data_IF_600472304751
#
_entry.id   IF_600472304751
#
_cell.length_a   1.000
_cell.length_b   1.000
_cell.length_c   1.000
_cell.angle_alpha   90.00
_cell.angle_beta   90.00
_cell.angle_gamma   90.00
#
_symmetry.space_group_name_H-M   'P 1'
#
loop_
_entity.id
_entity.type
_entity.pdbx_description
1 polymer ?
#
# COMPACT_ATOMS: atom_id res chain seq x y z
N UNK A 1 -6.49 -16.00 0.64
CA UNK A 1 -7.60 -15.44 1.39
C UNK A 1 -7.22 -13.92 1.49
N UNK A 2 -8.53 -13.14 1.43
CA UNK A 2 -8.65 -11.92 1.14
C UNK A 2 -8.51 -11.65 2.56
N UNK A 3 -7.61 -11.21 3.56
CA UNK A 3 -7.97 -10.19 5.06
C UNK A 3 -9.16 -9.86 5.10
N UNK A 4 -9.37 -8.84 4.81
CA UNK A 4 -10.97 -7.51 5.08
C UNK A 4 -11.66 -8.45 5.31
N UNK A 5 -12.56 -9.18 3.88
CA UNK A 5 -14.21 -10.11 4.24
C UNK A 5 -13.71 -11.09 5.67
N UNK A 6 -12.55 -11.49 6.10
CA UNK A 6 -12.15 -11.71 7.27
C UNK A 6 -12.91 -11.07 8.65
N UNK A 7 -11.42 -9.52 8.13
CA UNK A 7 -12.04 -8.56 9.39
C UNK A 7 -13.42 -8.47 9.67
N UNK A 8 -14.06 -7.94 8.15
CA UNK A 8 -15.67 -7.52 8.30
C UNK A 8 -16.48 -8.42 8.90
N UNK A 9 -16.07 -10.01 8.78
CA UNK A 9 -17.14 -11.19 9.47
C UNK A 9 -16.56 -11.18 10.94
N UNK A 10 -15.60 -10.98 11.22
CA UNK A 10 -15.15 -11.00 12.69
C UNK A 10 -15.82 -9.44 13.23
N UNK A 11 -16.12 -8.53 12.56
CA UNK A 11 -17.06 -7.50 12.96
C UNK A 11 -18.33 -7.57 13.41
N UNK A 12 -18.82 -8.40 12.49
CA UNK A 12 -20.73 -8.30 12.42
C UNK A 12 -20.49 -9.51 13.43
N UNK A 13 -19.28 -10.80 13.96
CA UNK A 13 -19.97 -11.46 14.90
C UNK A 13 -19.77 -10.83 16.11
N UNK A 14 -18.82 -9.82 16.19
CA UNK A 14 -18.89 -8.67 17.51
C UNK A 14 -19.82 -8.29 17.87
N UNK A 15 -20.86 -8.23 16.51
CA UNK A 15 -22.25 -7.06 17.36
C UNK A 15 -23.22 -7.63 17.53
N UNK A 16 -23.12 -9.13 18.12
CA UNK A 16 -23.85 -10.20 18.21
C UNK A 16 -23.49 -10.50 19.53
N UNK A 17 -24.55 -11.04 20.57
CA UNK A 17 -24.32 -11.30 22.08
C UNK A 17 -23.93 -12.51 22.13
N UNK A 18 -23.17 -12.65 23.36
CA UNK A 18 -22.65 -11.62 24.51
C UNK A 18 -21.79 -10.70 23.77
N UNK A 19 -21.22 -10.67 22.85
CA UNK A 19 -20.26 -9.91 22.76
C UNK A 19 -20.10 -8.32 22.24
N UNK A 20 -21.33 -8.00 22.12
CA UNK A 20 -22.04 -6.94 22.00
C UNK A 20 -21.60 -5.90 23.19
N UNK A 21 -21.95 -6.46 24.03
CA UNK A 21 -22.50 -5.67 25.41
C UNK A 21 -21.00 -5.03 25.76
N UNK A 22 -19.51 -5.50 25.04
CA UNK A 22 -18.26 -4.93 25.60
C UNK A 22 -17.52 -4.23 24.36
N UNK A 23 -16.98 -3.05 24.98
CA UNK A 23 -16.17 -2.25 23.42
C UNK A 23 -14.99 -3.31 24.05
N UNK A 24 -14.26 -3.77 23.77
CA UNK A 24 -13.07 -4.85 23.32
C UNK A 24 -12.24 -4.75 22.59
N UNK A 25 -12.84 -4.68 21.16
CA UNK A 25 -12.31 -4.94 20.05
C UNK A 25 -12.15 -3.66 19.08
N UNK A 26 -10.90 -3.92 18.44
CA UNK A 26 -10.31 -2.79 17.59
C UNK A 26 -9.61 -3.60 15.96
N UNK A 27 -10.19 -2.57 14.69
CA UNK A 27 -10.13 -3.44 13.77
C UNK A 27 -9.42 -2.36 12.98
N UNK A 28 -7.90 -2.83 12.54
CA UNK A 28 -6.83 -1.90 11.66
C UNK A 28 -6.85 -2.73 10.34
N UNK A 29 -7.21 -1.33 9.80
CA UNK A 29 -7.68 -2.17 8.23
C UNK A 29 -6.49 -0.96 7.15
N UNK A 30 -6.17 -1.58 6.23
CA UNK A 30 -5.53 -0.85 5.24
C UNK A 30 -6.70 -0.61 3.81
N UNK A 31 -6.60 0.48 3.53
CA UNK A 31 -6.56 1.17 2.61
C UNK A 31 -7.22 0.37 1.09
N UNK A 32 -5.84 0.09 0.71
CA UNK A 32 -5.44 -0.40 -0.56
C UNK A 32 -6.13 0.50 -1.48
N UNK A 33 -6.45 0.15 -2.88
CA UNK A 33 -7.33 0.48 -3.48
C UNK A 33 -8.79 0.93 -3.50
N UNK A 34 -9.36 0.58 -2.23
CA UNK A 34 -10.92 0.95 -2.09
C UNK A 34 -11.39 2.08 -2.29
N UNK A 35 -10.73 2.80 -1.66
CA UNK A 35 -11.04 4.55 -1.63
C UNK A 35 -10.70 4.77 -3.54
N UNK A 36 -10.02 4.25 -4.03
CA UNK A 36 -10.09 4.32 -5.87
C UNK A 36 -11.39 3.92 -6.15
N UNK A 37 -11.18 2.82 -5.90
CA UNK A 37 -12.55 2.01 -6.10
C UNK A 37 -13.87 2.31 -5.73
N UNK A 38 -13.77 3.34 -4.71
CA UNK A 38 -15.29 4.10 -4.27
C UNK A 38 -15.64 2.92 -3.61
N UNK A 39 -15.12 2.23 -3.23
CA UNK A 39 -15.90 1.20 -2.48
C UNK A 39 -16.38 2.21 -0.95
N UNK A 40 -17.04 1.66 -0.12
CA UNK A 40 -17.95 2.40 1.48
C UNK A 40 -16.68 1.48 2.69
N UNK A 41 -16.51 2.63 2.54
CA UNK A 41 -15.49 2.41 3.91
C UNK A 41 -15.76 1.90 5.53
N UNK A 42 -15.84 1.40 6.40
CA UNK A 42 -16.46 1.29 7.43
C UNK A 42 -16.61 2.17 8.64
N UNK A 43 -17.18 3.14 8.92
CA UNK A 43 -17.21 4.15 9.41
C UNK A 43 -17.49 3.97 11.04
N UNK A 44 -17.49 2.81 11.50
CA UNK A 44 -17.57 2.49 12.95
C UNK A 44 -16.19 3.10 13.83
N UNK A 45 -16.75 3.00 14.84
CA UNK A 45 -16.01 3.49 16.09
C UNK A 45 -14.58 2.53 16.38
N UNK A 46 -14.86 1.31 16.13
CA UNK A 46 -13.74 0.35 16.28
C UNK A 46 -12.82 0.25 15.24
N UNK A 47 -12.96 0.78 13.65
CA UNK A 47 -12.45 0.59 12.54
C UNK A 47 -11.66 2.16 12.52
N UNK A 48 -10.27 1.68 12.43
CA UNK A 48 -8.76 2.75 12.41
C UNK A 48 -8.22 2.05 10.98
N UNK A 49 -8.74 2.98 10.32
CA UNK A 49 -7.97 2.86 9.04
C UNK A 49 -6.38 3.14 9.47
N UNK A 50 -5.10 2.79 8.70
CA UNK A 50 -3.93 2.87 9.07
C UNK A 50 -3.60 4.37 7.78
N UNK A 51 -4.15 4.99 7.35
CA UNK A 51 -3.53 5.71 6.11
C UNK A 51 -4.85 6.85 5.75
N UNK A 52 -6.04 7.24 6.30
CA UNK A 52 -7.52 7.55 5.97
C UNK A 52 -7.78 8.47 6.91
N UNK A 53 -8.22 9.65 7.17
CA UNK A 53 -8.56 10.14 8.37
C UNK A 53 -9.93 10.53 7.65
N UNK A 54 -11.15 9.98 8.63
CA UNK A 54 -12.17 9.52 9.15
C UNK A 54 -13.09 10.73 9.34
N UNK A 55 -12.36 12.19 9.74
CA UNK A 55 -13.09 13.30 10.12
C UNK A 55 -12.58 14.34 8.82
N UNK A 56 -11.98 14.60 8.22
CA UNK A 56 -11.10 15.13 7.40
C UNK A 56 -11.62 14.04 5.98
N UNK A 57 -12.11 13.02 5.73
CA UNK A 57 -12.66 12.53 5.12
C UNK A 57 -11.52 12.37 3.89
N UNK A 58 -9.98 12.25 4.39
CA UNK A 58 -9.03 12.53 3.26
C UNK A 58 -8.05 11.07 3.70
N UNK A 59 -7.61 10.76 2.02
CA UNK A 59 -6.24 9.85 1.79
C UNK A 59 -5.76 10.31 2.35
N UNK A 60 -4.40 9.76 3.23
CA UNK A 60 -3.29 10.23 3.27
C UNK A 60 -2.11 9.20 2.90
N UNK A 61 -2.20 8.06 2.77
CA UNK A 61 -1.16 6.93 2.40
C UNK A 61 -2.52 5.69 2.30
N UNK A 62 -1.89 5.52 0.95
CA UNK A 62 -2.29 3.93 0.46
C UNK A 62 -2.49 2.96 1.97
N UNK A 63 -1.19 2.42 2.62
CA UNK A 63 -1.36 1.48 3.11
C UNK A 63 -0.28 1.83 4.23
N UNK A 64 0.04 0.75 5.18
CA UNK A 64 0.94 1.36 6.41
C UNK A 64 2.40 1.17 5.78
N UNK A 65 3.11 1.09 5.23
CA UNK A 65 4.39 0.82 4.91
C UNK A 65 4.44 1.87 4.18
N UNK A 66 3.44 2.70 3.11
CA UNK A 66 3.76 4.11 2.58
C UNK A 66 4.02 5.01 3.66
N UNK A 67 2.91 5.33 4.71
CA UNK A 67 2.85 5.75 6.04
C UNK A 67 4.43 5.54 6.41
N UNK A 68 4.80 4.55 6.93
CA UNK A 68 6.58 4.16 7.78
C UNK A 68 7.20 4.84 6.70
N UNK A 69 7.26 4.81 5.37
CA UNK A 69 8.61 5.46 4.93
C UNK A 69 8.77 6.85 4.68
N UNK A 70 7.46 7.60 5.16
CA UNK A 70 7.77 8.95 4.75
C UNK A 70 7.85 9.50 6.37
N UNK A 71 7.97 8.38 7.43
CA UNK A 71 8.48 9.08 8.92
C UNK A 71 10.28 9.09 8.92
N UNK A 72 10.92 9.33 9.79
CA UNK A 72 12.40 8.75 10.42
C UNK A 72 12.32 7.85 10.18
N UNK A 73 11.46 6.49 10.28
CA UNK A 73 11.73 5.23 10.17
C UNK A 73 12.67 5.26 8.91
N UNK A 74 12.06 5.43 7.57
CA UNK A 74 12.98 4.96 6.19
C UNK A 74 14.88 5.66 6.57
N UNK A 75 14.98 6.66 7.31
CA UNK A 75 16.90 6.79 7.68
C UNK A 75 17.40 6.15 8.51
N UNK A 76 16.91 5.52 9.59
CA UNK A 76 17.11 4.49 10.52
C UNK A 76 17.18 3.38 9.62
N UNK A 77 16.38 3.05 8.82
CA UNK A 77 16.14 1.89 8.38
C UNK A 77 17.46 1.95 7.26
N UNK A 78 17.27 2.69 6.26
CA UNK A 78 18.54 3.21 5.55
C UNK A 78 20.06 3.07 6.10
N UNK A 79 20.26 3.86 7.32
CA UNK A 79 21.29 3.81 8.24
C UNK A 79 22.16 2.46 8.20
N UNK A 80 21.06 1.64 8.85
CA UNK A 80 21.35 0.05 8.94
C UNK A 80 22.51 -0.75 7.84
N UNK A 81 22.13 0.06 6.60
CA UNK A 81 22.48 -0.65 5.46
C UNK A 81 23.63 0.47 5.03
N UNK A 82 23.99 0.97 6.09
CA UNK A 82 25.30 1.97 5.17
C UNK A 82 25.55 2.96 4.24
N UNK A 83 23.87 3.22 4.52
CA UNK A 83 22.87 4.52 3.18
C UNK A 83 23.53 5.59 4.16
N UNK A 84 23.97 6.60 3.05
CA UNK A 84 24.29 8.31 4.04
C UNK A 84 22.60 9.03 3.79
N UNK A 85 22.49 10.23 4.71
CA UNK A 85 21.35 10.41 5.12
C UNK A 85 21.15 11.26 3.99
N UNK A 86 21.91 12.16 3.20
CA UNK A 86 21.26 12.61 2.16
C UNK A 86 20.64 11.84 0.66
N UNK A 87 20.61 10.66 1.07
CA UNK A 87 20.36 9.33 -0.06
C UNK A 87 18.80 9.59 0.81
N UNK A 88 18.50 9.79 1.86
CA UNK A 88 16.99 9.40 2.44
C UNK A 88 15.90 9.59 0.96
N UNK A 89 16.09 10.88 0.82
CA UNK A 89 15.10 11.75 -0.21
C UNK A 89 14.74 11.13 -1.62
N UNK A 90 16.14 11.00 -1.98
CA UNK A 90 16.24 10.67 -3.19
C UNK A 90 15.73 9.19 -3.38
N UNK A 91 16.04 8.19 -2.48
CA UNK A 91 15.62 6.87 -2.59
C UNK A 91 13.94 6.38 -2.39
N UNK A 92 13.37 7.74 -1.66
CA UNK A 92 11.98 7.97 -1.12
C UNK A 92 11.08 8.00 -2.63
N UNK A 93 11.59 9.26 -3.06
CA UNK A 93 10.62 9.75 -4.44
C UNK A 93 10.98 8.54 -5.74
N UNK A 94 12.46 8.02 -5.83
CA UNK A 94 12.26 6.56 -6.69
C UNK A 94 11.63 6.11 -6.22
N UNK A 95 11.36 5.10 -5.14
CA UNK A 95 10.08 3.98 -4.97
C UNK A 95 8.91 4.58 -4.82
N UNK A 96 8.73 5.82 -4.61
CA UNK A 96 7.29 6.74 -4.90
C UNK A 96 6.89 6.39 -6.14
N UNK A 97 7.67 6.63 -7.41
CA UNK A 97 7.31 6.84 -8.66
C UNK A 97 7.39 5.12 -8.86
N UNK A 98 8.46 4.39 -8.83
CA UNK A 98 8.56 3.32 -9.29
C UNK A 98 7.00 2.49 -9.07
N UNK A 99 7.04 3.00 -7.48
CA UNK A 99 5.26 1.79 -6.68
C UNK A 99 4.27 2.34 -7.50
N UNK A 100 4.36 3.75 -7.51
CA UNK A 100 3.21 4.43 -8.20
C UNK A 100 3.19 3.82 -9.66
N UNK A 101 3.70 3.77 -10.62
CA UNK A 101 3.75 3.06 -12.01
C UNK A 101 3.08 1.74 -12.39
N UNK A 102 3.79 0.63 -11.30
CA UNK A 102 3.20 -0.64 -11.01
C UNK A 102 1.75 -0.72 -10.10
N UNK A 103 1.31 0.03 -9.31
CA UNK A 103 0.37 0.41 -8.40
C UNK A 103 -1.00 0.92 -9.22
N UNK A 104 -0.52 1.61 -10.26
CA UNK A 104 -1.85 2.06 -11.60
C UNK A 104 -2.32 1.32 -12.08
N UNK A 105 -1.58 0.34 -12.53
CA UNK A 105 -1.82 -0.89 -13.15
C UNK A 105 -2.42 -1.82 -12.42
N UNK A 106 -2.39 -2.10 -11.36
CA UNK A 106 -2.96 -2.77 -10.14
C UNK A 106 -4.17 -2.60 -9.88
N UNK A 107 -4.58 -1.01 -10.06
CA UNK A 107 -5.84 -0.47 -9.40
C UNK A 107 -6.43 -0.47 -10.59
N UNK A 108 -5.87 -0.50 -11.78
CA UNK A 108 -6.81 -0.10 -13.11
C UNK A 108 -7.40 -1.50 -13.48
N UNK A 109 -6.63 -2.89 -13.21
CA UNK A 109 -7.04 -3.89 -13.46
C UNK A 109 -7.98 -4.23 -12.92
N UNK A 110 -8.46 -3.96 -11.25
CA UNK A 110 -9.31 -4.29 -10.62
C UNK A 110 -10.76 -3.22 -11.50
N UNK A 111 -10.62 -2.21 -11.65
CA UNK A 111 -11.53 -1.24 -12.53
C UNK A 111 -11.78 -2.18 -13.66
N UNK A 112 -11.11 -2.35 -14.87
CA UNK A 112 -11.46 -3.48 -15.84
C UNK A 112 -11.79 -4.65 -15.88
N UNK A 113 -11.46 -5.39 -14.77
CA UNK A 113 -12.02 -6.76 -14.10
C UNK A 113 -13.54 -6.14 -14.01
N UNK A 114 -13.85 -5.23 -13.47
CA UNK A 114 -15.60 -4.79 -12.86
C UNK A 114 -16.10 -4.23 -14.44
N UNK A 115 -15.73 -4.09 -14.70
CA UNK A 115 -15.97 -2.43 -16.27
C UNK A 115 -16.05 -3.91 -17.63
N UNK A 116 -15.63 -4.80 -17.30
CA UNK A 116 -15.88 -5.70 -18.45
C UNK A 116 -16.09 -7.17 -17.81
N UNK A 117 -16.04 -7.54 -16.87
CA UNK A 117 -17.19 -8.76 -16.14
C UNK A 117 -15.86 -9.63 -15.91
N UNK A 118 -14.58 -9.77 -15.93
CA UNK A 118 -13.76 -10.30 -16.45
C UNK A 118 -13.90 -11.31 -14.64
N UNK A 119 -13.15 -12.49 -14.87
CA UNK A 119 -13.42 -13.60 -13.80
C UNK A 119 -12.12 -13.73 -13.52
N UNK A 120 -10.74 -13.11 -14.01
CA UNK A 120 -9.17 -13.30 -13.83
C UNK A 120 -8.74 -11.84 -13.99
N UNK A 121 -7.72 -11.18 -13.60
CA UNK A 121 -6.82 -10.97 -14.08
C UNK A 121 -6.19 -10.11 -15.34
N UNK A 122 -5.81 -9.02 -15.73
CA UNK A 122 -5.35 -8.89 -17.14
C UNK A 122 -3.93 -9.15 -16.75
N UNK A 123 -3.80 -8.69 -15.70
CA UNK A 123 -2.08 -8.77 -15.30
C UNK A 123 -1.61 -9.93 -14.97
N UNK A 124 -2.47 -11.00 -14.49
CA UNK A 124 -1.70 -12.42 -15.02
C UNK A 124 -0.68 -13.06 -13.97
N UNK A 125 -0.32 -12.32 -12.93
CA UNK A 125 0.08 -12.08 -11.86
C UNK A 125 1.66 -11.84 -12.24
N UNK A 126 1.54 -10.34 -12.87
CA UNK A 126 2.58 -9.36 -13.29
C UNK A 126 3.80 -8.91 -11.99
N UNK A 127 4.49 -9.86 -11.68
CA UNK A 127 5.77 -9.83 -10.74
C UNK A 127 6.78 -8.23 -10.91
N UNK A 128 6.70 -7.77 -9.44
CA UNK A 128 7.87 -6.48 -9.58
C UNK A 128 9.16 -7.21 -10.19
N UNK A 129 9.91 -8.32 -9.97
CA UNK A 129 11.00 -8.76 -10.21
C UNK A 129 11.89 -8.60 -11.62
N UNK A 130 10.46 -9.09 -12.49
CA UNK A 130 11.29 -8.99 -13.50
C UNK A 130 11.25 -7.51 -14.82
N UNK A 131 10.72 -6.67 -14.25
CA UNK A 131 10.93 -5.24 -14.45
C UNK A 131 11.55 -4.19 -13.94
N UNK A 132 12.14 -4.45 -12.34
CA UNK A 132 12.65 -3.53 -11.59
C UNK A 132 14.28 -3.45 -11.34
N UNK A 133 14.63 -2.04 -12.05
CA UNK A 133 16.12 -2.57 -11.87
C UNK A 133 16.15 -1.48 -10.55
N UNK A 134 16.62 -2.57 -9.54
CA UNK A 134 17.28 -2.17 -7.85
C UNK A 134 18.37 -1.61 -7.99
N UNK A 135 19.41 -0.86 -8.82
CA UNK A 135 20.10 -0.09 -8.90
C UNK A 135 20.01 0.88 -8.83
N UNK A 136 19.08 1.48 -9.66
CA UNK A 136 18.61 2.67 -9.82
C UNK A 136 16.93 2.84 -9.11
N UNK A 137 16.40 1.91 -9.04
CA UNK A 137 15.12 1.79 -8.55
C UNK A 137 14.51 2.87 -9.23
N UNK A 138 14.15 1.68 -9.97
CA UNK A 138 13.30 2.51 -11.37
C UNK A 138 12.26 1.28 -11.85
N UNK A 139 11.30 1.45 -12.18
CA UNK A 139 10.63 0.21 -13.08
C UNK A 139 10.32 0.51 -14.55
N UNK A 140 10.64 -0.44 -15.22
CA UNK A 140 10.47 -0.05 -16.86
C UNK A 140 9.32 -0.34 -17.67
N UNK A 141 8.42 0.40 -17.23
CA UNK A 141 6.79 0.41 -17.52
C UNK A 141 6.63 0.46 -19.12
N UNK A 142 7.55 0.46 -19.81
CA UNK A 142 7.62 0.85 -20.95
C UNK A 142 7.42 -0.86 -21.55
N UNK A 143 8.80 -1.44 -20.98
CA UNK A 143 8.77 -3.22 -21.06
C UNK A 143 7.60 -3.53 -20.66
N UNK A 144 7.08 -4.00 -19.40
CA UNK A 144 5.67 -3.80 -18.74
C UNK A 144 4.53 -4.49 -19.78
N UNK A 145 4.48 -2.90 -20.48
CA UNK A 145 3.26 -2.58 -21.54
C UNK A 145 3.93 -3.20 -22.72
N UNK A 146 4.77 -3.82 -23.41
CA UNK A 146 5.24 -4.50 -24.23
C UNK A 146 4.76 -5.94 -24.37
N UNK A 147 5.68 -6.08 -23.46
CA UNK A 147 5.19 -7.49 -22.52
C UNK A 147 3.81 -8.08 -22.23
N UNK A 148 3.11 -7.43 -22.06
CA UNK A 148 1.26 -7.62 -20.96
C UNK A 148 0.55 -8.30 -22.53
N UNK A 149 0.62 -8.07 -23.56
CA UNK A 149 -0.38 -8.65 -24.51
C UNK A 149 0.21 -10.47 -24.89
N UNK A 150 1.68 -11.03 -24.57
CA UNK A 150 1.71 -11.93 -24.48
C UNK A 150 1.37 -12.69 -23.60
N UNK A 151 1.69 -12.59 -22.68
CA UNK A 151 1.20 -13.49 -21.62
C UNK A 151 -0.40 -12.80 -21.07
N UNK A 152 -1.18 -11.66 -20.73
CA UNK A 152 -2.18 -11.49 -20.18
C UNK A 152 -3.22 -12.33 -20.40
N UNK A 153 -4.01 -12.19 -19.46
CA UNK A 153 -5.49 -13.87 -19.37
C UNK A 153 -6.46 -13.14 -20.43
N UNK A 154 -6.36 -11.70 -21.02
CA UNK A 154 -7.51 -11.30 -21.75
C UNK A 154 -7.00 -10.14 -22.74
N UNK A 155 -6.16 -10.50 -23.59
CA UNK A 155 -5.13 -9.63 -24.70
C UNK A 155 -5.64 -8.30 -25.33
N UNK A 156 -7.23 -8.64 -25.76
CA UNK A 156 -8.39 -8.10 -26.10
C UNK A 156 -8.32 -6.84 -25.14
N UNK A 157 -8.30 -6.68 -24.06
CA UNK A 157 -8.28 -5.46 -22.83
C UNK A 157 -6.90 -5.13 -22.17
N UNK A 158 -5.89 -5.27 -23.08
CA UNK A 158 -4.25 -4.74 -22.45
C UNK A 158 -4.72 -3.13 -22.36
N UNK A 159 -5.09 -2.57 -24.26
CA UNK A 159 -4.67 -1.28 -24.24
C UNK A 159 -5.84 -0.74 -23.20
N UNK A 160 -7.01 -1.25 -23.37
CA UNK A 160 -8.22 -0.79 -22.15
C UNK A 160 -7.22 -0.69 -21.01
N UNK A 161 -6.94 -1.78 -20.16
CA UNK A 161 -5.94 -1.29 -19.32
C UNK A 161 -4.75 -0.29 -18.91
N UNK A 162 -3.93 -0.06 -20.04
CA UNK A 162 -3.42 0.90 -19.81
C UNK A 162 -3.48 2.09 -20.00
N UNK A 163 -5.07 2.62 -20.64
CA UNK A 163 -5.41 3.47 -20.79
C UNK A 163 -5.88 4.19 -19.62
N UNK A 164 -6.96 3.36 -19.24
CA UNK A 164 -7.11 3.23 -17.53
C UNK A 164 -6.21 3.55 -16.63
N UNK A 165 -5.13 2.88 -16.24
CA UNK A 165 -4.09 2.80 -15.56
C UNK A 165 -3.34 4.56 -15.72
N UNK A 166 -3.38 5.31 -16.63
CA UNK A 166 -2.49 6.27 -17.30
C UNK A 166 -3.85 7.45 -17.26
N UNK A 167 -5.01 7.67 -16.85
CA UNK A 167 -6.14 8.22 -16.47
C UNK A 167 -6.30 8.12 -14.64
N UNK A 168 -6.52 6.90 -14.58
CA UNK A 168 -5.73 6.84 -13.00
C UNK A 168 -4.72 8.04 -12.46
N UNK A 169 -3.62 7.52 -12.55
CA UNK A 169 -2.53 8.35 -12.43
C UNK A 169 -2.58 9.63 -12.64
N UNK A 170 -3.20 10.30 -13.74
CA UNK A 170 -3.38 11.62 -13.80
C UNK A 170 -4.60 12.37 -12.80
N UNK A 171 -5.68 11.41 -12.37
CA UNK A 171 -6.61 11.74 -11.80
C UNK A 171 -6.42 11.86 -10.13
N UNK A 172 -5.49 11.23 -10.03
CA UNK A 172 -5.47 10.90 -8.78
C UNK A 172 -4.00 11.75 -7.14
N UNK A 173 -3.63 12.53 -7.57
CA UNK A 173 -2.66 13.63 -7.31
C UNK A 173 -1.72 13.51 -6.24
N UNK A 174 -2.49 12.85 -5.03
CA UNK A 174 -2.54 11.94 -4.72
C UNK A 174 -0.67 11.21 -4.30
N UNK A 175 0.90 11.44 -4.28
CA UNK A 175 1.81 10.68 -4.72
C UNK A 175 2.06 9.39 -3.98
N UNK A 176 1.14 9.00 -2.84
CA UNK A 176 1.22 7.61 -2.51
C UNK A 176 0.06 6.92 -2.55
N UNK A 177 -0.82 7.47 -3.00
CA UNK A 177 -2.93 6.82 -3.22
C UNK A 177 -2.33 5.70 -3.85
N UNK A 178 -1.46 5.62 -5.21
CA UNK A 178 -1.35 4.72 -6.50
C UNK A 178 -0.58 3.34 -6.09
N UNK A 179 0.59 3.59 -4.85
CA UNK A 179 1.37 3.15 -4.47
C UNK A 179 1.10 2.10 -3.40
N UNK A 180 1.10 0.83 -3.59
CA UNK A 180 0.81 -0.73 -2.56
C UNK A 180 2.24 -0.99 -1.46
N UNK A 181 1.75 -1.03 0.01
CA UNK A 181 2.91 -1.07 0.75
C UNK A 181 3.62 -2.23 0.45
N UNK A 182 3.45 -3.35 0.29
CA UNK A 182 3.99 -4.68 -0.25
C UNK A 182 5.32 -4.24 -1.65
N UNK A 183 4.39 -4.11 -2.64
CA UNK A 183 5.41 -3.42 -3.86
C UNK A 183 6.41 -2.49 -3.41
N UNK A 184 5.97 -1.41 -2.37
CA UNK A 184 7.49 -0.66 -2.04
C UNK A 184 8.28 -1.11 -1.44
N UNK A 185 8.11 -2.03 -0.14
CA UNK A 185 8.61 -2.44 0.32
C UNK A 185 9.43 -3.99 -0.33
N UNK A 186 8.97 -4.62 -1.32
CA UNK A 186 9.80 -5.11 -2.04
C UNK A 186 10.82 -4.60 -3.21
N UNK A 187 10.53 -3.52 -3.80
CA UNK A 187 11.39 -2.73 -4.14
C UNK A 187 12.56 -2.24 -3.48
N UNK A 188 12.04 -1.54 -2.18
CA UNK A 188 13.54 -1.82 -1.19
C UNK A 188 14.20 -2.35 -0.55
N UNK A 189 14.00 -3.58 -0.38
CA UNK A 189 14.40 -4.74 -0.08
C UNK A 189 15.31 -5.28 -1.41
N UNK A 190 14.97 -5.36 -2.50
CA UNK A 190 15.66 -5.51 -3.79
C UNK A 190 17.19 -4.22 -3.88
N UNK A 191 16.47 -3.20 -3.72
CA UNK A 191 17.41 -1.80 -3.63
C UNK A 191 19.03 -2.27 -2.47
N UNK A 192 18.19 -2.73 -0.78
CA UNK A 192 19.56 -2.82 -0.29
C UNK A 192 19.93 -4.18 -0.51
N UNK A 193 19.41 -5.31 -0.79
CA UNK A 193 20.27 -6.52 -0.86
C UNK A 193 21.35 -6.33 -2.04
N UNK A 194 20.90 -5.58 -3.17
CA UNK A 194 22.07 -4.91 -4.21
C UNK A 194 22.66 -4.34 -3.85
N UNK A 195 22.71 -3.20 -2.69
CA UNK A 195 23.70 -2.12 -2.50
C UNK A 195 24.55 -2.84 -1.05
N UNK A 196 23.89 -3.09 -0.03
CA UNK A 196 24.78 -4.54 0.96
C UNK A 196 25.54 -5.35 0.95
N UNK A 197 24.83 -6.31 -0.28
CA UNK A 197 25.22 -7.72 -0.54
C UNK A 197 24.57 -8.49 0.94
N UNK A 198 24.05 -7.86 1.81
CA UNK A 198 23.04 -8.64 2.95
C UNK A 198 21.85 -9.13 2.22
N UNK A 199 21.10 -10.27 2.43
CA UNK A 199 20.66 -11.18 2.06
C UNK A 199 19.03 -10.17 2.98
N UNK A 200 18.18 -9.32 2.33
CA UNK A 200 17.53 -8.90 2.67
C UNK A 200 15.98 -9.11 2.61
N UNK A 201 15.04 -9.45 3.06
CA UNK A 201 13.47 -10.13 2.70
C UNK A 201 12.46 -8.50 3.01
N UNK A 202 11.36 -8.32 2.05
CA UNK A 202 10.61 -7.60 2.62
C UNK A 202 9.73 -7.70 3.64
N UNK A 203 9.82 -8.86 4.13
CA UNK A 203 9.06 -8.76 5.62
C UNK A 203 10.42 -8.44 6.74
N UNK A 204 11.36 -8.59 6.59
CA UNK A 204 12.74 -7.78 7.14
C UNK A 204 12.43 -6.62 7.38
N UNK A 205 12.39 -5.58 6.18
CA UNK A 205 12.52 -4.09 5.76
C UNK A 205 11.16 -3.62 6.56
N UNK A 206 9.88 -4.30 6.38
CA UNK A 206 8.51 -4.01 7.23
C UNK A 206 8.80 -4.28 8.49
N UNK A 207 9.18 -5.05 9.13
CA UNK A 207 9.73 -5.41 10.27
C UNK A 207 10.87 -3.82 11.01
N UNK A 208 12.08 -3.75 10.36
CA UNK A 208 13.16 -2.89 10.61
C UNK A 208 12.01 -1.29 10.71
N UNK A 209 11.00 -0.92 9.55
CA UNK A 209 9.99 0.05 9.57
C UNK A 209 9.03 0.36 10.68
N UNK A 210 8.74 -0.67 11.11
CA UNK A 210 7.69 -0.89 11.97
C UNK A 210 8.47 -0.83 13.46
N UNK A 211 9.66 -0.96 13.86
CA UNK A 211 10.77 -1.05 14.88
C UNK A 211 10.95 0.37 15.11
N UNK A 212 11.30 1.17 13.99
CA UNK A 212 12.47 2.44 14.06
C UNK A 212 11.21 3.81 14.05
N UNK A 213 10.13 3.28 13.95
CA UNK A 213 8.84 4.34 13.76
C UNK A 213 8.72 4.78 15.21
N UNK A 214 8.39 6.28 15.56
CA UNK A 214 8.77 6.97 16.50
C UNK A 214 7.26 7.52 17.38
N UNK A 215 7.44 7.28 18.29
CA UNK A 215 6.31 7.10 19.13
C UNK A 215 5.35 8.34 18.87
N UNK A 216 6.01 9.38 19.08
CA UNK A 216 5.39 11.07 18.17
C UNK A 216 5.26 10.90 17.34
N UNK A 217 5.68 10.31 16.02
CA UNK A 217 5.23 10.00 14.45
C UNK A 217 4.00 9.50 14.66
N UNK A 218 3.95 8.19 15.36
CA UNK A 218 2.58 7.48 15.48
C UNK A 218 1.54 8.00 16.01
N UNK A 219 1.45 8.82 16.96
CA UNK A 219 0.50 9.85 17.79
C UNK A 219 -0.04 10.53 17.17
N UNK A 220 0.90 11.70 16.41
CA UNK A 220 0.81 12.40 15.44
C UNK A 220 -0.17 12.24 13.65
N UNK A 221 -0.14 10.95 13.58
CA UNK A 221 -0.65 10.05 12.05
C UNK A 221 -2.52 9.84 12.40
N UNK A 222 -3.14 9.99 11.36
CA UNK A 222 -4.25 9.80 11.39
C UNK A 222 -5.14 8.45 12.24
N UNK A 223 -4.10 7.20 11.87
CA UNK A 223 -4.50 6.04 13.14
C UNK A 223 -3.78 6.73 14.10
N UNK A 224 -2.73 6.70 14.54
CA UNK A 224 -2.57 6.92 15.85
C UNK A 224 -4.11 8.21 16.56
N UNK A 225 -4.09 8.95 16.24
CA UNK A 225 -4.77 10.45 16.75
C UNK A 225 -6.23 9.43 16.79
N UNK A 226 -6.78 8.62 15.94
CA UNK A 226 -7.81 7.83 15.84
C UNK A 226 -7.86 6.49 17.07
N UNK A 227 -6.37 5.84 17.32
CA UNK A 227 -6.22 4.79 18.24
C UNK A 227 -6.53 5.65 19.41
N UNK A 228 -5.67 6.61 20.00
CA UNK A 228 -5.87 7.26 21.04
C UNK A 228 -7.05 7.86 21.31
N UNK A 229 -8.44 8.44 20.62
CA UNK A 229 -9.27 8.73 20.83
C UNK A 229 -10.31 7.25 21.06
N UNK A 230 -9.85 6.57 20.13
CA UNK A 230 -10.87 5.69 20.67
C UNK A 230 -10.79 4.49 21.71
N UNK A 231 -9.33 4.56 22.48
CA UNK A 231 -9.02 4.08 23.74
C UNK A 231 -9.35 4.52 24.46
N UNK A 232 -9.06 6.12 24.40
CA UNK A 232 -9.33 7.12 25.92
C UNK A 232 -10.94 6.85 25.77
N UNK A 233 -11.83 6.60 24.84
CA UNK A 233 -13.55 6.52 25.40
C UNK A 233 -13.60 5.09 25.90
N UNK A 234 -13.10 4.31 25.45
CA UNK A 234 -13.17 2.30 26.34
C UNK A 234 -12.79 2.53 27.56
N UNK A 235 -12.11 3.40 27.87
CA UNK A 235 -11.39 3.33 28.89
C UNK A 235 -12.33 4.08 29.92
#
# INVERSE_FOLDING_TARGET
>A
MDGKPLVEKAFLESQKKPYCDFDFLLFFVDIDFDYIHQKQLNLHNSFIYNAYCSEEKKLHYNDLECYLLNTSALAKVLANFDIEPYEVDTIRDKLKTGSRAIGSLRAADYIAQRKFGLSKSILNGLEIDDYFDPSNIFINLKEIKQDLPRWSNYKEHVEDLVSIAEKLDRETPNDWSLSRGHDVTKMLSMHLETRSRRKVTTESIEMMLRLACEKFEFENSPMGKRFIKTACVAA
#
